data_IF_298901494445
#
_entry.id   IF_298901494445
#
_cell.length_a   1.000
_cell.length_b   1.000
_cell.length_c   1.000
_cell.angle_alpha   90.00
_cell.angle_beta   90.00
_cell.angle_gamma   90.00
#
_symmetry.space_group_name_H-M   'P 1'
#
loop_
_entity.id
_entity.type
_entity.pdbx_description
1 polymer ?
#
# COMPACT_ATOMS: atom_id res chain seq x y z
N UNK A 1 -3.66 5.27 -3.09
CA UNK A 1 -3.37 4.61 -1.73
C UNK A 1 -2.68 5.35 -0.97
N UNK A 2 -3.61 5.62 0.55
CA UNK A 2 -3.32 6.57 1.43
C UNK A 2 -3.12 6.03 2.71
N UNK A 3 -1.92 6.57 3.67
CA UNK A 3 -1.82 6.22 5.02
C UNK A 3 -2.22 7.38 5.82
N UNK A 4 -3.38 6.98 6.91
CA UNK A 4 -4.10 7.79 7.72
C UNK A 4 -3.52 6.94 9.05
N UNK A 5 -3.79 7.77 10.34
CA UNK A 5 -4.01 7.49 11.71
C UNK A 5 -5.33 7.39 12.04
N UNK A 6 -6.17 6.65 12.78
CA UNK A 6 -7.37 6.25 13.81
C UNK A 6 -7.10 6.01 14.63
N UNK A 7 -8.32 6.00 15.93
CA UNK A 7 -8.30 5.75 17.17
C UNK A 7 -8.99 4.63 17.76
N UNK A 8 -8.55 3.35 18.04
CA UNK A 8 -9.94 2.33 18.58
C UNK A 8 -9.08 2.23 20.08
N UNK A 9 -9.78 1.99 20.76
CA UNK A 9 -10.33 1.88 22.73
C UNK A 9 -9.34 3.03 23.00
N UNK A 10 -9.24 4.31 22.51
CA UNK A 10 -7.93 5.04 23.10
C UNK A 10 -6.59 4.96 22.44
N UNK A 11 -6.41 4.10 21.61
CA UNK A 11 -5.18 3.83 21.14
C UNK A 11 -4.88 4.17 19.56
N UNK A 12 -3.89 4.79 18.68
CA UNK A 12 -3.40 5.14 17.53
C UNK A 12 -3.47 4.27 17.02
N UNK A 13 -3.91 3.95 15.77
CA UNK A 13 -3.41 2.64 14.69
C UNK A 13 -3.38 3.49 13.14
N UNK A 14 -2.34 2.78 12.36
CA UNK A 14 -2.10 3.23 11.00
C UNK A 14 -3.37 2.44 10.03
N UNK A 15 -3.71 3.37 9.34
CA UNK A 15 -4.64 2.45 8.41
C UNK A 15 -4.22 2.74 6.83
N UNK A 16 -3.99 1.59 6.41
CA UNK A 16 -3.68 1.70 4.98
C UNK A 16 -5.20 1.31 3.75
N UNK A 17 -5.19 2.31 3.41
CA UNK A 17 -6.65 1.98 2.59
C UNK A 17 -6.26 2.10 0.98
N UNK A 18 -6.51 1.02 0.60
CA UNK A 18 -6.45 1.57 -1.49
C UNK A 18 -8.01 1.50 -1.79
N UNK A 19 -8.05 2.42 -2.69
CA UNK A 19 -9.36 2.93 -3.62
C UNK A 19 -9.05 2.85 -5.07
N UNK A 20 -9.73 2.75 -5.99
CA UNK A 20 -9.52 2.72 -7.32
C UNK A 20 -10.16 4.23 -7.89
N UNK A 21 -9.98 4.35 -9.08
CA UNK A 21 -10.53 5.96 -9.84
C UNK A 21 -11.84 5.83 -9.63
N UNK A 22 -12.70 5.03 -9.32
CA UNK A 22 -14.05 5.55 -9.23
C UNK A 22 -14.38 5.66 -7.92
N UNK A 23 -13.43 5.36 -6.75
CA UNK A 23 -13.69 5.77 -5.25
C UNK A 23 -13.92 4.28 -4.59
N UNK A 24 -14.03 3.19 -5.13
CA UNK A 24 -14.36 2.24 -4.57
C UNK A 24 -13.18 2.11 -3.94
N UNK A 25 -12.99 1.60 -2.92
CA UNK A 25 -12.31 0.76 -1.99
C UNK A 25 -12.12 -0.75 -2.49
N UNK A 26 -10.84 -0.77 -3.01
CA UNK A 26 -10.01 -2.13 -3.37
C UNK A 26 -9.69 -2.90 -2.00
N UNK A 27 -9.48 -2.50 -0.75
CA UNK A 27 -8.93 -2.99 0.68
C UNK A 27 -8.25 -1.82 1.45
N UNK A 28 -8.39 -2.41 2.72
CA UNK A 28 -8.15 -1.57 4.22
C UNK A 28 -6.85 -2.43 4.80
N UNK A 29 -6.10 -2.20 5.19
CA UNK A 29 -5.13 -2.69 6.77
C UNK A 29 -4.95 -2.30 7.31
N UNK A 30 -4.99 -2.69 8.34
CA UNK A 30 -4.75 -1.75 10.07
C UNK A 30 -3.84 -2.71 10.69
N UNK A 31 -2.69 -1.37 11.38
CA UNK A 31 -2.04 -1.65 11.52
C UNK A 31 -1.05 -1.26 12.84
N UNK A 32 -0.46 -1.29 14.18
CA UNK A 32 -0.28 -0.73 15.49
C UNK A 32 0.98 -0.18 15.12
N UNK A 33 2.08 0.04 14.19
CA UNK A 33 2.64 0.94 13.73
C UNK A 33 2.91 1.08 12.58
N UNK A 34 3.79 2.28 12.29
CA UNK A 34 3.80 2.65 10.67
C UNK A 34 4.92 1.84 10.74
N UNK A 35 5.10 1.21 9.23
CA UNK A 35 6.03 0.10 8.84
C UNK A 35 5.90 0.05 7.00
N UNK A 36 7.58 0.42 6.75
CA UNK A 36 7.59 -0.14 5.64
C UNK A 36 7.40 -1.45 4.92
N UNK A 37 7.66 -2.31 5.87
CA UNK A 37 7.43 -3.44 5.14
C UNK A 37 5.62 -4.05 4.98
N UNK A 38 5.08 -3.28 6.29
CA UNK A 38 3.41 -3.23 5.68
C UNK A 38 2.98 -2.78 4.90
N UNK A 39 3.65 -1.37 4.17
CA UNK A 39 3.13 -1.07 3.03
C UNK A 39 3.75 -1.72 1.85
N UNK A 40 5.17 -2.23 2.39
CA UNK A 40 4.88 -3.52 0.79
C UNK A 40 4.22 -4.45 1.01
N UNK A 41 3.56 -5.05 1.90
CA UNK A 41 3.25 -6.34 2.04
C UNK A 41 1.37 -5.91 1.66
N UNK A 42 1.04 -4.59 1.54
CA UNK A 42 -0.46 -4.33 1.29
C UNK A 42 -0.23 -3.97 -0.03
N UNK A 43 0.88 -3.53 -1.10
CA UNK A 43 1.31 -3.12 -2.19
C UNK A 43 1.19 -4.52 -3.10
N UNK A 44 1.85 -5.27 -2.26
CA UNK A 44 2.01 -6.39 -3.00
C UNK A 44 0.93 -7.22 -3.01
N UNK A 45 0.14 -7.23 -1.95
CA UNK A 45 -1.57 -8.01 -1.74
C UNK A 45 -2.35 -7.58 -2.74
N UNK A 46 -2.25 -6.04 -2.99
CA UNK A 46 -3.43 -5.51 -3.89
C UNK A 46 -2.71 -5.87 -5.63
N UNK A 47 -1.50 -5.94 -5.62
CA UNK A 47 -0.88 -6.41 -6.79
C UNK A 47 -1.32 -7.58 -7.38
N UNK A 48 -1.26 -9.03 -6.47
CA UNK A 48 -1.63 -9.95 -7.13
C UNK A 48 -3.09 -10.49 -6.47
N UNK A 49 -3.68 -9.23 -6.43
CA UNK A 49 -5.15 -9.56 -6.85
C UNK A 49 -5.58 -8.58 -7.52
N UNK A 50 -5.28 -7.49 -8.33
CA UNK A 50 -5.85 -6.60 -8.88
C UNK A 50 -4.91 -6.22 -9.97
N UNK A 51 -4.01 -7.21 -10.30
CA UNK A 51 -2.58 -6.95 -11.24
C UNK A 51 -2.16 -5.39 -11.10
N UNK A 52 -0.53 -5.55 -12.11
CA UNK A 52 -0.63 -4.04 -12.23
C UNK A 52 -1.36 -2.77 -12.53
N UNK A 53 -1.14 -1.98 -11.40
CA UNK A 53 -1.61 -0.64 -11.64
C UNK A 53 -1.06 0.38 -12.76
N UNK A 54 -1.58 0.44 -13.51
CA UNK A 54 -1.32 1.81 -14.24
C UNK A 54 -0.60 3.34 -13.97
N UNK A 55 -0.83 3.59 -12.38
CA UNK A 55 -0.71 4.69 -11.99
C UNK A 55 -1.10 4.30 -10.11
N UNK A 56 0.15 4.55 -9.40
CA UNK A 56 -0.66 4.50 -7.95
C UNK A 56 -0.49 6.01 -7.65
N UNK A 57 -1.28 6.55 -7.23
CA UNK A 57 -1.37 7.87 -6.60
C UNK A 57 -1.37 7.61 -5.18
N UNK A 58 -0.52 8.20 -4.15
CA UNK A 58 -0.17 8.03 -2.93
C UNK A 58 -0.39 9.68 -2.00
N UNK A 59 -0.82 9.97 -0.90
CA UNK A 59 -0.22 11.05 -0.44
C UNK A 59 1.16 10.88 0.06
N UNK A 60 2.23 11.43 0.12
CA UNK A 60 3.76 11.64 -0.11
C UNK A 60 4.43 11.51 1.07
N UNK A 61 3.90 10.38 1.46
CA UNK A 61 4.49 9.52 2.51
C UNK A 61 5.69 8.43 2.42
N UNK A 62 6.93 9.06 2.76
CA UNK A 62 8.14 8.36 2.62
C UNK A 62 8.26 7.03 2.30
N UNK A 63 7.65 6.13 3.73
CA UNK A 63 7.53 4.76 3.52
C UNK A 63 6.52 4.56 2.27
N UNK A 64 5.56 4.89 1.53
CA UNK A 64 5.29 4.55 0.82
C UNK A 64 6.00 4.54 -0.85
N UNK A 65 6.63 5.49 -1.17
CA UNK A 65 7.40 5.79 -1.96
C UNK A 65 8.98 4.51 -1.86
N UNK A 66 9.38 3.95 -0.57
CA UNK A 66 10.42 3.34 -0.83
C UNK A 66 9.61 1.67 -0.97
N UNK A 67 8.40 1.91 -0.40
CA UNK A 67 7.90 0.46 -0.71
C UNK A 67 7.55 0.07 -1.99
N UNK A 68 7.09 1.16 -3.30
CA UNK A 68 6.75 1.09 -4.41
C UNK A 68 8.01 0.64 -4.92
N UNK A 69 9.14 1.67 -4.81
CA UNK A 69 10.21 1.40 -5.88
C UNK A 69 11.06 0.04 -5.53
N UNK A 70 10.61 -0.94 -4.14
CA UNK A 70 11.06 -2.28 -3.67
C UNK A 70 9.89 -3.44 -4.65
N UNK A 71 8.95 -3.19 -4.67
CA UNK A 71 7.94 -3.80 -5.45
C UNK A 71 8.54 -3.89 -7.02
N UNK A 72 8.29 -2.69 -7.80
CA UNK A 72 8.79 -2.26 -9.01
C UNK A 72 10.09 -3.50 -9.26
N UNK A 73 11.14 -3.16 -8.50
CA UNK A 73 12.47 -3.84 -8.91
C UNK A 73 12.33 -5.36 -8.53
N UNK A 74 11.00 -5.82 -7.64
CA UNK A 74 10.96 -7.47 -7.90
C UNK A 74 9.96 -8.00 -9.12
N UNK A 75 9.18 -6.90 -9.30
CA UNK A 75 8.52 -7.20 -10.39
C UNK A 75 9.57 -7.48 -11.72
N UNK A 76 9.99 -6.25 -11.94
CA UNK A 76 11.21 -6.48 -12.96
C UNK A 76 11.84 -8.01 -13.33
N UNK A 77 12.59 -8.14 -11.93
CA UNK A 77 12.97 -9.42 -11.88
C UNK A 77 12.42 -10.56 -12.13
N UNK A 78 11.12 -10.26 -12.21
CA UNK A 78 10.08 -11.81 -12.28
C UNK A 78 9.96 -11.81 -14.28
N UNK A 79 9.97 -10.85 -14.71
CA UNK A 79 9.45 -10.53 -16.18
C UNK A 79 10.89 -10.82 -17.15
N UNK A 80 11.81 -11.19 -16.61
CA UNK A 80 13.21 -11.45 -17.06
C UNK A 80 13.28 -13.18 -17.11
N UNK A 81 12.64 -13.73 -16.93
CA UNK A 81 12.51 -14.85 -17.24
C UNK A 81 11.62 -15.51 -17.80
#
# INVERSE_FOLDING_TARGET
MDETYIKIKGRWHYLYRAIDADGLTLDIWLRKKRDTQAAYAFLKRLHKQFGEPKAIVTDKAPSLGSAFRKLQSVLRQSTEL
#
